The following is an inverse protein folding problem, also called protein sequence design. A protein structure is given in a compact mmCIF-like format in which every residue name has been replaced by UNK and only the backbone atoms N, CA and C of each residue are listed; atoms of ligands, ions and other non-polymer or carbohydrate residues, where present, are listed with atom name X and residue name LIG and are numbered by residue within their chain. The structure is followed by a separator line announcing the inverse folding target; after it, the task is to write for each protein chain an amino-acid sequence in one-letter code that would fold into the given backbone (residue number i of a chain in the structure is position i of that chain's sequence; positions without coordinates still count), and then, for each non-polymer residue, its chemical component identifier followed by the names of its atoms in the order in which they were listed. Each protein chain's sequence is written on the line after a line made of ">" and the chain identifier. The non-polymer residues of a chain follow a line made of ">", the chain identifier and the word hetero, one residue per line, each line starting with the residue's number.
data_IF_291311692072
#
_entry.id   IF_291311692072
#
_cell.length_a   1.000
_cell.length_b   1.000
_cell.length_c   1.000
_cell.angle_alpha   90.00
_cell.angle_beta   90.00
_cell.angle_gamma   90.00
#
_symmetry.space_group_name_H-M   'P 1'
#
loop_
_entity.id
_entity.type
_entity.pdbx_description
1 polymer ?
#
# COMPACT_ATOMS: atom_id res chain seq x y z
N UNK A 1 60.11 50.46 9.17
CA UNK A 1 59.77 50.52 7.49
C UNK A 1 58.72 49.61 7.50
N UNK A 2 57.79 50.48 6.88
CA UNK A 2 55.87 50.20 6.67
C UNK A 2 55.37 51.06 6.59
N UNK A 3 54.89 51.42 5.64
CA UNK A 3 53.90 52.48 4.86
C UNK A 3 54.39 52.91 3.44
N UNK A 4 54.10 52.02 2.89
CA UNK A 4 54.05 52.42 1.14
C UNK A 4 52.99 51.55 0.06
N UNK A 5 51.98 51.41 0.32
CA UNK A 5 51.28 49.87 -0.30
C UNK A 5 49.89 50.04 -0.47
N UNK A 6 49.13 51.14 -0.03
CA UNK A 6 48.09 51.61 0.19
C UNK A 6 47.20 52.01 -0.44
N UNK A 7 47.74 52.59 -2.03
CA UNK A 7 47.26 53.96 -2.75
C UNK A 7 47.21 53.39 -4.33
N UNK A 8 47.56 52.23 -4.30
CA UNK A 8 47.45 51.87 -5.84
C UNK A 8 46.02 51.02 -6.41
N UNK A 9 45.18 50.52 -5.00
CA UNK A 9 44.26 50.04 -5.04
C UNK A 9 42.66 50.72 -5.11
N UNK A 10 42.72 52.14 -4.76
CA UNK A 10 42.40 52.91 -4.97
C UNK A 10 41.69 53.59 -6.11
N UNK A 11 42.35 54.15 -6.81
CA UNK A 11 42.86 54.39 -8.66
C UNK A 11 42.16 52.97 -9.59
N UNK A 12 42.29 51.95 -9.48
CA UNK A 12 42.05 50.93 -10.18
C UNK A 12 40.19 50.72 -10.03
N UNK A 13 39.84 51.18 -8.58
CA UNK A 13 38.55 50.71 -8.68
C UNK A 13 37.85 51.76 -9.11
N UNK A 14 38.37 52.98 -9.45
CA UNK A 14 37.63 53.96 -10.06
C UNK A 14 37.39 54.39 -11.44
N UNK A 15 39.23 53.68 -12.45
CA UNK A 15 38.37 53.56 -13.68
C UNK A 15 37.90 52.25 -14.38
N UNK A 16 37.54 51.64 -13.61
CA UNK A 16 36.86 50.29 -13.63
C UNK A 16 34.86 51.02 -13.76
N UNK A 17 34.26 51.37 -13.33
CA UNK A 17 32.82 51.92 -13.22
C UNK A 17 32.89 53.07 -14.53
N UNK A 18 33.70 53.24 -14.79
CA UNK A 18 33.96 54.22 -16.16
C UNK A 18 33.49 53.70 -17.54
N UNK A 19 33.46 52.86 -17.62
CA UNK A 19 33.69 51.79 -18.91
C UNK A 19 32.87 50.56 -19.12
N UNK A 20 31.94 50.67 -18.62
CA UNK A 20 30.60 49.72 -19.06
C UNK A 20 30.36 50.09 -20.16
N UNK A 21 30.39 49.51 -21.68
CA UNK A 21 29.78 50.28 -23.21
C UNK A 21 28.28 50.03 -23.00
N UNK A 22 27.62 51.33 -22.43
CA UNK A 22 26.34 50.85 -22.69
C UNK A 22 25.74 49.56 -23.80
N UNK A 23 25.18 48.61 -23.40
CA UNK A 23 24.53 47.55 -24.94
C UNK A 23 23.80 48.78 -25.25
N UNK A 24 24.09 49.06 -26.22
CA UNK A 24 23.17 50.14 -26.81
C UNK A 24 21.73 49.65 -27.30
N UNK A 25 20.87 49.72 -27.53
CA UNK A 25 19.39 48.82 -27.88
C UNK A 25 19.37 48.21 -29.27
N UNK A 26 20.55 48.82 -30.04
CA UNK A 26 20.92 48.10 -30.83
C UNK A 26 21.61 46.92 -31.00
N UNK A 27 22.67 46.60 -30.03
CA UNK A 27 23.65 45.55 -29.51
C UNK A 27 22.36 44.71 -29.21
N UNK A 28 21.46 45.01 -28.03
CA UNK A 28 20.49 44.08 -27.32
C UNK A 28 19.63 43.47 -28.42
N UNK A 29 19.02 44.04 -29.49
CA UNK A 29 18.37 43.89 -30.54
C UNK A 29 19.29 42.74 -31.84
N UNK A 30 20.57 42.92 -31.46
CA UNK A 30 21.29 42.27 -32.42
C UNK A 30 21.42 40.90 -31.88
N UNK A 31 21.62 40.89 -30.57
CA UNK A 31 21.77 39.63 -30.23
C UNK A 31 20.30 39.15 -29.47
N UNK A 32 19.56 39.63 -29.88
CA UNK A 32 18.22 39.14 -30.14
C UNK A 32 17.73 39.05 -31.09
N UNK A 33 18.31 39.23 -32.41
CA UNK A 33 17.87 38.68 -33.64
C UNK A 33 18.97 37.77 -34.20
N UNK A 34 20.18 37.56 -33.69
CA UNK A 34 20.81 36.86 -33.63
C UNK A 34 20.34 35.38 -32.85
N UNK A 35 19.30 35.33 -31.64
CA UNK A 35 18.98 34.66 -30.95
C UNK A 35 17.53 34.17 -32.01
N UNK A 36 16.90 35.01 -32.29
CA UNK A 36 16.08 34.65 -33.19
C UNK A 36 16.59 33.80 -34.62
N UNK A 37 17.58 34.13 -34.93
CA UNK A 37 18.34 33.54 -36.20
C UNK A 37 18.95 32.35 -35.96
N UNK A 38 19.29 31.89 -35.27
CA UNK A 38 19.78 30.56 -34.21
C UNK A 38 18.66 29.84 -33.97
N UNK A 39 17.24 30.29 -33.60
CA UNK A 39 16.29 29.75 -32.98
C UNK A 39 15.50 29.52 -34.16
N UNK A 40 15.99 29.64 -35.29
CA UNK A 40 15.55 29.00 -37.11
C UNK A 40 15.05 27.45 -36.78
N UNK A 41 14.09 27.14 -35.73
CA UNK A 41 13.90 25.69 -35.87
C UNK A 41 13.06 25.50 -37.44
N UNK A 42 13.81 24.32 -37.82
CA UNK A 42 12.84 23.79 -39.24
C UNK A 42 11.36 24.05 -39.49
N UNK A 43 10.91 24.88 -40.11
CA UNK A 43 9.21 25.36 -40.50
C UNK A 43 8.29 23.89 -40.95
N UNK A 44 8.55 23.03 -39.63
CA UNK A 44 7.78 22.12 -39.70
C UNK A 44 7.73 21.37 -37.97
N UNK A 45 8.11 22.06 -37.20
CA UNK A 45 8.24 21.46 -35.99
C UNK A 45 6.93 21.74 -34.97
N UNK A 46 5.51 21.66 -35.63
CA UNK A 46 4.35 22.31 -34.77
C UNK A 46 3.58 21.35 -34.81
N UNK A 47 3.54 20.43 -36.43
CA UNK A 47 2.67 19.07 -36.69
C UNK A 47 3.17 17.91 -36.30
N UNK A 48 4.25 17.56 -35.96
CA UNK A 48 5.28 16.61 -35.02
C UNK A 48 4.77 16.78 -33.65
N UNK A 49 5.08 18.03 -33.18
CA UNK A 49 4.63 18.27 -31.51
C UNK A 49 2.67 17.93 -31.35
N UNK A 50 2.10 18.37 -32.34
CA UNK A 50 0.55 18.16 -32.55
C UNK A 50 0.67 16.83 -32.48
N UNK A 51 1.28 16.12 -33.49
CA UNK A 51 1.12 14.28 -33.41
C UNK A 51 1.39 13.75 -32.03
N UNK A 52 2.64 13.92 -31.50
CA UNK A 52 3.38 13.50 -30.50
C UNK A 52 1.90 13.92 -28.84
N UNK A 53 1.74 15.22 -28.91
CA UNK A 53 0.31 15.34 -27.74
C UNK A 53 -0.48 15.17 -28.10
N UNK A 54 -1.11 14.54 -29.25
CA UNK A 54 -2.26 13.52 -29.83
C UNK A 54 -2.28 12.23 -29.04
N UNK A 55 -0.71 11.56 -29.57
CA UNK A 55 -0.68 10.56 -29.17
C UNK A 55 -0.55 10.06 -28.19
N UNK A 56 0.16 10.85 -27.37
CA UNK A 56 0.18 11.25 -25.60
C UNK A 56 -1.26 10.89 -25.08
N UNK A 57 -2.00 12.12 -25.28
CA UNK A 57 -3.34 12.41 -24.96
C UNK A 57 -4.27 10.63 -25.16
N UNK A 58 -3.92 10.15 -26.15
CA UNK A 58 -5.04 9.29 -26.45
C UNK A 58 -4.41 8.14 -25.85
N UNK A 59 -2.83 7.73 -25.45
CA UNK A 59 -2.54 6.89 -24.87
C UNK A 59 -2.80 7.45 -23.37
N UNK A 60 -3.19 8.29 -23.11
CA UNK A 60 -3.87 8.89 -21.40
C UNK A 60 -4.92 8.64 -21.33
N UNK A 61 -5.63 8.40 -22.67
CA UNK A 61 -7.54 8.29 -22.08
C UNK A 61 -7.35 6.54 -22.31
N UNK A 62 -6.63 5.98 -22.90
CA UNK A 62 -7.06 4.47 -22.60
C UNK A 62 -6.11 4.31 -21.38
N UNK A 63 -5.15 4.44 -21.16
CA UNK A 63 -4.85 4.44 -19.49
C UNK A 63 -5.98 4.77 -18.33
N UNK A 64 -6.82 5.80 -18.76
CA UNK A 64 -7.63 6.29 -17.40
C UNK A 64 -8.86 5.32 -18.11
N UNK A 65 -9.54 4.77 -19.42
CA UNK A 65 -10.55 4.29 -19.65
C UNK A 65 -10.20 2.69 -18.86
N UNK A 66 -8.85 2.20 -19.19
CA UNK A 66 -8.09 0.58 -18.82
C UNK A 66 -8.57 0.73 -16.82
N UNK A 67 -7.89 1.84 -16.34
CA UNK A 67 -8.01 2.11 -14.96
C UNK A 67 -9.26 2.24 -14.59
N UNK A 68 -10.22 2.73 -15.16
CA UNK A 68 -11.56 2.79 -15.15
C UNK A 68 -12.49 1.09 -15.40
N UNK A 69 -12.36 0.89 -16.17
CA UNK A 69 -12.93 -0.72 -16.50
C UNK A 69 -12.03 -1.64 -15.57
N UNK A 70 -11.13 -1.35 -14.58
CA UNK A 70 -10.23 -1.91 -13.74
C UNK A 70 -9.25 -2.89 -14.21
N UNK A 71 -8.88 -2.57 -15.23
CA UNK A 71 -7.46 -3.67 -16.08
C UNK A 71 -6.34 -3.50 -15.13
N UNK A 72 -6.59 -2.52 -14.17
CA UNK A 72 -5.33 -2.41 -12.69
C UNK A 72 -5.84 -3.09 -11.53
N UNK A 73 -7.59 -3.10 -11.36
CA UNK A 73 -8.53 -3.49 -10.58
C UNK A 73 -8.16 -5.01 -10.21
N UNK A 74 -8.49 -5.07 -8.50
CA UNK A 74 -8.22 -6.36 -7.66
C UNK A 74 -8.84 -7.40 -8.35
N UNK A 75 -8.04 -8.76 -8.70
CA UNK A 75 -8.72 -9.55 -9.50
C UNK A 75 -10.18 -10.32 -8.31
N UNK A 76 -10.97 -10.36 -9.39
CA UNK A 76 -12.80 -10.56 -8.63
C UNK A 76 -12.98 -11.59 -7.40
N UNK A 77 -11.77 -12.87 -7.46
CA UNK A 77 -11.62 -13.53 -6.31
C UNK A 77 -11.59 -12.76 -5.10
N UNK A 78 -10.23 -12.08 -5.18
CA UNK A 78 -9.69 -11.12 -4.11
C UNK A 78 -10.70 -10.41 -3.24
N UNK A 79 -11.41 -9.69 -4.59
CA UNK A 79 -12.38 -8.61 -3.99
C UNK A 79 -13.70 -9.26 -3.16
N UNK A 80 -14.04 -10.45 -3.66
CA UNK A 80 -15.43 -11.43 -2.99
C UNK A 80 -14.50 -11.78 -1.56
N UNK A 81 -13.42 -12.59 -1.65
CA UNK A 81 -12.84 -12.38 -0.40
C UNK A 81 -12.34 -11.60 0.73
N UNK A 82 -12.15 -10.46 0.05
CA UNK A 82 -12.30 -8.94 1.15
C UNK A 82 -13.58 -8.84 1.52
N UNK A 83 -14.83 -8.69 0.53
CA UNK A 83 -15.99 -9.23 1.40
C UNK A 83 -16.45 -9.18 2.52
N UNK A 84 -16.23 -10.91 1.90
CA UNK A 84 -16.11 -11.73 3.50
C UNK A 84 -15.72 -11.61 4.36
N UNK A 85 -13.98 -11.08 3.83
CA UNK A 85 -13.20 -10.60 5.53
C UNK A 85 -13.78 -9.44 6.26
N UNK A 86 -14.04 -8.63 5.46
CA UNK A 86 -14.88 -7.09 5.78
C UNK A 86 -16.22 -7.32 6.61
N UNK A 87 -17.23 -8.28 6.00
CA UNK A 87 -17.50 -8.43 6.50
C UNK A 87 -17.63 -8.99 8.39
N UNK A 88 -16.87 -10.02 8.24
CA UNK A 88 -16.26 -10.43 9.66
C UNK A 88 -15.56 -9.79 10.61
N UNK A 89 -14.99 -9.11 10.24
CA UNK A 89 -14.12 -7.94 10.97
C UNK A 89 -15.30 -7.00 11.22
N UNK A 90 -16.84 -6.58 10.32
CA UNK A 90 -17.53 -6.03 11.07
C UNK A 90 -18.82 -6.14 12.54
N UNK A 91 -18.37 -7.80 12.27
CA UNK A 91 -19.16 -8.58 13.03
C UNK A 91 -18.29 -8.70 14.40
N UNK A 92 -16.91 -8.73 14.12
CA UNK A 92 -16.15 -8.45 15.45
C UNK A 92 -15.98 -7.75 15.81
N UNK A 93 -15.66 -6.07 15.31
CA UNK A 93 -16.32 -5.07 16.08
C UNK A 93 -17.35 -4.48 17.08
N UNK A 94 -18.38 -5.34 16.68
CA UNK A 94 -19.95 -5.30 17.02
C UNK A 94 -19.65 -6.28 18.40
N UNK A 95 -19.13 -6.97 18.79
CA UNK A 95 -17.85 -7.69 19.79
C UNK A 95 -17.43 -6.86 20.63
N UNK A 96 -16.48 -6.39 20.02
CA UNK A 96 -15.73 -5.49 20.64
C UNK A 96 -16.39 -4.23 21.14
N UNK A 97 -17.30 -3.81 20.96
CA UNK A 97 -18.52 -2.60 21.54
C UNK A 97 -19.17 -3.67 22.56
N UNK A 98 -19.42 -5.28 22.91
CA UNK A 98 -19.94 -5.71 23.96
C UNK A 98 -21.58 -5.76 23.66
N UNK A 99 -21.55 -5.71 22.03
CA UNK A 99 -22.91 -5.67 21.66
C UNK A 99 -23.12 -7.14 21.33
N UNK A 100 -22.27 -7.86 21.39
CA UNK A 100 -22.06 -9.14 21.46
C UNK A 100 -21.44 -10.06 22.02
N UNK A 101 -21.43 -11.30 22.44
CA UNK A 101 -20.31 -12.04 23.65
C UNK A 101 -19.79 -12.87 22.74
N UNK A 102 -18.57 -12.59 22.94
CA UNK A 102 -16.83 -13.04 22.37
C UNK A 102 -17.15 -14.59 22.51
N UNK A 103 -17.37 -15.73 21.34
CA UNK A 103 -17.21 -16.51 21.23
C UNK A 103 -15.69 -17.00 21.11
N UNK A 104 -14.86 -17.22 21.25
CA UNK A 104 -13.53 -17.54 20.51
C UNK A 104 -13.94 -18.87 19.63
N UNK A 105 -15.19 -19.48 19.41
CA UNK A 105 -15.23 -20.38 18.57
C UNK A 105 -16.10 -20.11 17.33
N UNK A 106 -17.43 -19.15 17.74
CA UNK A 106 -18.37 -18.60 17.06
C UNK A 106 -18.23 -18.10 15.41
N UNK A 107 -16.92 -17.44 15.72
CA UNK A 107 -16.50 -16.37 14.23
C UNK A 107 -16.27 -17.77 13.58
N UNK A 108 -17.31 -17.95 12.44
CA UNK A 108 -17.56 -19.03 11.52
C UNK A 108 -16.47 -18.80 10.40
N UNK A 109 -15.39 -18.28 10.22
CA UNK A 109 -14.27 -18.16 9.43
C UNK A 109 -14.35 -19.45 8.21
N UNK A 110 -14.82 -20.57 8.50
CA UNK A 110 -15.23 -21.59 7.40
C UNK A 110 -15.17 -21.12 5.64
N UNK A 111 -16.08 -20.12 5.64
CA UNK A 111 -16.73 -19.83 4.36
C UNK A 111 -15.34 -18.81 3.76
N UNK A 112 -14.85 -18.25 4.67
CA UNK A 112 -13.62 -16.84 4.31
C UNK A 112 -12.47 -17.71 4.01
N UNK A 113 -11.91 -19.07 4.67
CA UNK A 113 -10.92 -20.13 4.42
C UNK A 113 -11.25 -20.84 3.39
N UNK A 114 -12.08 -21.14 2.96
CA UNK A 114 -12.86 -21.84 2.03
C UNK A 114 -12.82 -21.61 0.48
N UNK A 115 -13.27 -19.38 0.43
CA UNK A 115 -13.27 -18.97 -0.28
C UNK A 115 -11.55 -18.43 -0.52
N UNK A 116 -10.60 -18.37 0.69
CA UNK A 116 -9.58 -18.38 0.71
C UNK A 116 -8.53 -19.08 -0.10
N UNK A 117 -8.81 -20.65 -0.04
CA UNK A 117 -8.33 -22.10 -0.94
C UNK A 117 -8.94 -22.10 -2.34
N UNK A 118 -10.22 -21.67 -2.48
CA UNK A 118 -10.59 -21.23 -4.09
C UNK A 118 -9.62 -19.87 -4.67
N UNK A 119 -8.67 -19.36 -4.35
CA UNK A 119 -7.94 -18.37 -4.76
C UNK A 119 -6.62 -19.07 -5.75
N UNK A 120 -6.74 -18.38 -6.95
CA UNK A 120 -5.87 -18.91 -8.10
C UNK A 120 -4.05 -18.73 -7.35
N UNK A 121 -2.87 -18.99 -7.33
CA UNK A 121 -1.89 -19.34 -7.30
C UNK A 121 -1.23 -18.21 -7.25
N UNK A 122 -1.16 -17.70 -8.16
CA UNK A 122 -1.03 -15.87 -8.92
C UNK A 122 -1.92 -15.10 -7.59
N UNK A 123 -2.68 -15.24 -6.81
CA UNK A 123 -2.95 -14.40 -6.25
C UNK A 123 -3.14 -14.65 -4.55
N UNK A 124 -2.73 -15.97 -4.62
CA UNK A 124 -2.67 -15.95 -2.88
C UNK A 124 -1.91 -15.48 -2.03
N UNK A 125 -0.84 -14.34 -2.36
CA UNK A 125 -0.01 -13.62 -1.64
C UNK A 125 -1.23 -12.00 -1.48
N UNK A 126 -2.00 -12.28 -2.19
CA UNK A 126 -3.07 -10.76 -1.74
C UNK A 126 -4.30 -12.03 -0.95
N UNK A 127 -4.81 -12.83 -1.16
CA UNK A 127 -5.31 -13.52 -0.51
C UNK A 127 -4.97 -13.98 1.18
N UNK A 128 -3.79 -14.17 1.47
CA UNK A 128 -3.23 -14.09 2.57
C UNK A 128 -3.31 -13.01 3.42
N UNK A 129 -2.73 -12.01 2.72
CA UNK A 129 -3.21 -10.54 3.47
C UNK A 129 -4.39 -10.19 3.66
N UNK A 130 -5.30 -10.40 3.07
CA UNK A 130 -6.38 -10.66 3.83
C UNK A 130 -6.87 -11.49 4.39
N UNK A 131 -6.69 -12.40 4.82
CA UNK A 131 -6.57 -13.37 5.85
C UNK A 131 -6.10 -12.83 7.05
N UNK A 132 -4.89 -12.17 6.58
CA UNK A 132 -4.03 -11.77 8.12
C UNK A 132 -4.47 -10.47 9.19
N UNK A 133 -5.54 -9.64 7.91
CA UNK A 133 -6.29 -8.48 8.37
C UNK A 133 -7.14 -9.55 9.33
N UNK A 134 -8.01 -10.15 9.08
CA UNK A 134 -9.02 -11.07 9.86
C UNK A 134 -8.56 -11.37 11.10
N UNK A 135 -7.30 -12.40 10.98
CA UNK A 135 -6.76 -12.70 12.07
C UNK A 135 -6.49 -11.23 13.42
N UNK A 136 -5.92 -10.39 12.84
CA UNK A 136 -5.15 -9.51 13.91
C UNK A 136 -6.52 -8.83 14.27
N UNK A 137 -7.59 -8.49 13.67
CA UNK A 137 -8.94 -7.96 13.83
C UNK A 137 -9.74 -8.72 14.88
N UNK A 138 -9.24 -10.00 15.22
CA UNK A 138 -9.73 -11.29 15.97
C UNK A 138 -9.27 -10.58 16.81
N UNK A 139 -7.74 -10.72 17.32
CA UNK A 139 -6.54 -10.67 18.51
C UNK A 139 -7.19 -9.26 18.94
N UNK A 140 -7.37 -8.18 18.51
CA UNK A 140 -7.34 -6.86 18.57
C UNK A 140 -8.94 -7.50 19.48
N UNK A 141 -10.19 -7.77 19.11
CA UNK A 141 -11.46 -7.68 19.96
C UNK A 141 -11.09 -8.70 20.90
N UNK A 142 -10.20 -9.83 21.14
CA UNK A 142 -10.17 -10.54 22.09
C UNK A 142 -9.55 -10.19 23.17
N UNK A 143 -8.53 -9.29 23.39
CA UNK A 143 -8.01 -8.47 23.72
C UNK A 143 -8.89 -7.30 24.43
N UNK A 144 -9.26 -6.40 23.16
CA UNK A 144 -10.28 -5.61 24.14
C UNK A 144 -11.84 -6.18 24.61
N UNK A 145 -12.18 -7.34 24.53
CA UNK A 145 -13.52 -7.73 25.06
C UNK A 145 -13.17 -8.07 26.50
N UNK A 146 -12.23 -8.73 26.61
CA UNK A 146 -11.39 -8.83 27.77
C UNK A 146 -10.94 -7.83 28.95
N UNK A 147 -10.24 -6.84 28.43
CA UNK A 147 -9.93 -5.21 29.42
C UNK A 147 -11.28 -4.27 29.62
N UNK A 148 -12.63 -4.74 28.90
CA UNK A 148 -13.18 -3.98 28.68
C UNK A 148 -14.36 -4.36 29.85
N UNK A 149 -14.26 -5.14 30.13
CA UNK A 149 -15.04 -5.98 31.47
C UNK A 149 -14.03 -5.41 32.95
N UNK A 150 -15.38 -5.00 33.70
CA UNK A 150 -15.14 -4.45 34.85
C UNK A 150 -14.36 -5.45 35.52
N UNK A 151 -13.17 -5.27 36.54
CA UNK A 151 -12.22 -5.90 37.22
C UNK A 151 -12.18 -7.09 37.84
N UNK A 152 -13.67 -6.91 38.37
CA UNK A 152 -14.07 -7.87 39.55
C UNK A 152 -15.10 -9.10 38.82
N UNK A 153 -15.45 -8.60 37.20
CA UNK A 153 -16.11 -9.71 36.52
C UNK A 153 -15.03 -10.28 35.81
N UNK A 154 -13.62 -9.97 35.30
CA UNK A 154 -12.76 -10.63 34.56
C UNK A 154 -12.17 -11.94 35.12
N UNK A 155 -12.27 -12.31 36.32
CA UNK A 155 -12.11 -13.69 36.59
C UNK A 155 -12.96 -14.76 36.64
N UNK A 156 -14.43 -14.72 36.72
CA UNK A 156 -15.48 -15.07 36.33
C UNK A 156 -15.59 -15.22 35.00
N UNK A 157 -15.40 -14.63 33.84
CA UNK A 157 -14.90 -14.72 32.53
C UNK A 157 -13.48 -15.09 32.20
N UNK A 158 -12.48 -15.38 32.62
CA UNK A 158 -11.67 -16.51 32.42
C UNK A 158 -12.13 -17.90 32.74
N UNK A 159 -12.69 -18.09 34.05
CA UNK A 159 -13.52 -19.21 34.35
C UNK A 159 -14.38 -19.84 33.33
N UNK A 160 -14.85 -19.02 32.65
CA UNK A 160 -16.08 -19.08 31.57
C UNK A 160 -15.47 -19.82 30.21
N UNK A 161 -14.41 -18.98 30.22
CA UNK A 161 -13.48 -19.16 28.40
C UNK A 161 -12.76 -20.56 29.05
N UNK A 162 -12.22 -21.01 29.80
CA UNK A 162 -11.47 -22.02 30.49
C UNK A 162 -12.50 -23.42 29.86
N UNK A 163 -13.34 -23.28 30.78
CA UNK A 163 -14.42 -24.40 30.53
C UNK A 163 -15.01 -24.72 29.15
N UNK A 164 -15.08 -23.67 28.74
CA UNK A 164 -15.27 -23.60 26.65
C UNK A 164 -14.25 -24.25 26.15
N UNK A 165 -13.18 -23.94 26.47
CA UNK A 165 -11.77 -24.75 26.04
C UNK A 165 -11.63 -26.04 26.18
N UNK A 166 -11.98 -26.45 27.25
CA UNK A 166 -12.12 -27.35 28.24
C UNK A 166 -12.86 -28.49 27.09
N UNK A 167 -13.98 -28.05 26.67
CA UNK A 167 -15.39 -28.52 26.08
C UNK A 167 -14.95 -28.81 24.86
N UNK A 168 -14.13 -27.99 24.41
CA UNK A 168 -13.48 -27.99 22.76
C UNK A 168 -12.57 -29.20 22.98
N UNK A 169 -11.76 -29.19 23.92
CA UNK A 169 -10.37 -30.12 24.04
C UNK A 169 -11.09 -31.32 23.87
N UNK A 170 -12.41 -31.66 25.14
CA UNK A 170 -13.13 -32.97 25.08
C UNK A 170 -13.75 -33.49 23.55
N UNK A 171 -14.22 -32.38 23.06
CA UNK A 171 -14.81 -32.51 21.75
C UNK A 171 -13.78 -32.63 21.01
N UNK A 172 -12.79 -32.28 20.61
CA UNK A 172 -11.53 -32.72 19.83
C UNK A 172 -11.43 -34.13 19.86
N UNK A 173 -10.59 -34.16 20.88
CA UNK A 173 -10.45 -36.04 21.11
C UNK A 173 -11.08 -36.63 21.68
N UNK A 174 -12.98 -36.34 21.14
CA UNK A 174 -14.04 -37.50 20.98
C UNK A 174 -13.77 -37.64 19.83
N UNK A 175 -13.56 -37.07 18.72
CA UNK A 175 -13.77 -36.88 17.70
C UNK A 175 -11.92 -37.52 16.92
N UNK A 176 -11.25 -37.40 17.85
CA UNK A 176 -9.85 -38.03 17.72
C UNK A 176 -10.14 -39.78 17.52
N UNK A 177 -10.86 -39.72 18.47
CA UNK A 177 -11.21 -41.11 19.36
C UNK A 177 -12.00 -42.39 18.25
N UNK A 178 -12.87 -41.35 17.71
CA UNK A 178 -13.56 -42.08 16.58
C UNK A 178 -13.03 -42.14 15.22
N UNK A 179 -12.13 -42.15 14.88
CA UNK A 179 -11.34 -41.99 13.87
C UNK A 179 -11.33 -41.22 12.52
N UNK A 180 -11.86 -39.75 12.92
CA UNK A 180 -11.88 -38.66 12.23
C UNK A 180 -10.55 -38.21 12.20
N UNK A 181 -9.48 -38.72 12.27
CA UNK A 181 -7.95 -37.78 12.50
C UNK A 181 -8.07 -36.96 10.84
N UNK A 182 -7.71 -35.88 10.40
CA UNK A 182 -7.05 -35.43 9.22
C UNK A 182 -6.11 -36.32 8.41
N UNK A 183 -5.62 -36.87 7.07
CA UNK A 183 -4.78 -37.33 6.84
C UNK A 183 -3.58 -36.50 7.13
N UNK A 184 -3.04 -37.44 8.26
CA UNK A 184 -1.71 -38.08 8.90
C UNK A 184 -0.31 -37.36 7.57
N UNK A 185 0.03 -36.28 6.97
CA UNK A 185 1.19 -36.49 6.41
C UNK A 185 2.71 -37.47 7.06
N UNK A 186 2.08 -38.69 5.68
CA UNK A 186 3.57 -39.73 5.94
C UNK A 186 4.37 -38.99 5.88
N UNK A 187 5.89 -39.60 6.22
CA UNK A 187 7.39 -38.85 6.32
C UNK A 187 7.67 -39.70 4.87
N UNK A 188 8.15 -38.50 4.09
CA UNK A 188 8.59 -38.65 2.66
C UNK A 188 8.88 -40.04 2.14
N UNK A 189 8.59 -41.02 1.44
CA UNK A 189 9.21 -42.44 0.92
C UNK A 189 10.27 -41.82 0.28
N UNK A 190 11.25 -42.34 0.24
CA UNK A 190 12.23 -42.73 -0.79
C UNK A 190 13.59 -41.62 -1.48
N UNK A 191 14.21 -41.45 -0.66
CA UNK A 191 15.78 -41.39 -0.86
C UNK A 191 16.50 -42.34 -0.26
N UNK A 192 16.46 -43.74 -0.93
CA UNK A 192 18.05 -44.27 -0.73
C UNK A 192 18.16 -45.13 -2.11
N UNK A 193 19.57 -43.99 -2.89
CA UNK A 193 19.95 -44.40 -3.94
C UNK A 193 20.93 -45.71 -3.49
#
# INVERSE_FOLDING_TARGET
>A
MLEAGTNRWRRDVATRLQEGPMATVSSRREALAEFARTRGAPAGSGRGLRLLVGLALTALLVALIAWWVGAFGTPREIRDLRSLVNQEIASLERVARSEAPFDGGATNFGAVFEQARAVPEAQRAAAWREMGRLFEARETVEVQSFFRLPAAERDAELDRRIRAEEERRKSRDASRAQGGGPPRGGPPAGFAG
#
